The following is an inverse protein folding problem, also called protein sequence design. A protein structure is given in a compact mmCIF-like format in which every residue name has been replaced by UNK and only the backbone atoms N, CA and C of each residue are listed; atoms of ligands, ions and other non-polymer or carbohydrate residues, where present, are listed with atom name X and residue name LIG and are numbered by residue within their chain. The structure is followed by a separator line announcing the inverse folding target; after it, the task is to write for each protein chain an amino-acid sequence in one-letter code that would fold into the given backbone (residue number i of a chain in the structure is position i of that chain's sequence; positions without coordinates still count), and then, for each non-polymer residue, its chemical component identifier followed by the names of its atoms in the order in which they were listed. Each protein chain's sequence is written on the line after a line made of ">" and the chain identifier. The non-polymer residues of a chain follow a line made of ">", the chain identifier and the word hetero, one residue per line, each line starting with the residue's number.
data_IF_252856564023
#
_entry.id   IF_252856564023
#
_cell.length_a   1.000
_cell.length_b   1.000
_cell.length_c   1.000
_cell.angle_alpha   90.00
_cell.angle_beta   90.00
_cell.angle_gamma   90.00
#
_symmetry.space_group_name_H-M   'P 1'
#
loop_
_entity.id
_entity.type
_entity.pdbx_description
1 polymer ?
#
# COMPACT_ATOMS: atom_id res chain seq x y z
N UNK A 1 -21.47 -3.54 3.63
CA UNK A 1 -20.30 -3.34 2.60
C UNK A 1 -18.94 -3.10 2.94
N UNK A 2 -17.93 -4.01 1.63
CA UNK A 2 -16.65 -3.56 2.47
C UNK A 2 -16.19 -1.93 2.45
N UNK A 3 -16.73 -1.61 1.71
CA UNK A 3 -16.10 0.21 1.21
C UNK A 3 -16.34 0.61 2.92
N UNK A 4 -17.30 0.71 3.14
CA UNK A 4 -18.18 1.44 4.81
C UNK A 4 -17.14 0.73 5.90
N UNK A 5 -16.90 -0.18 5.63
CA UNK A 5 -15.87 -0.89 6.55
C UNK A 5 -14.20 -0.14 6.42
N UNK A 6 -13.91 -0.25 5.07
CA UNK A 6 -12.69 0.48 5.18
C UNK A 6 -12.70 2.40 5.59
N UNK A 7 -14.09 2.72 4.91
CA UNK A 7 -13.84 3.91 5.71
C UNK A 7 -13.95 4.23 7.09
N UNK A 8 -14.49 3.65 7.46
CA UNK A 8 -14.71 3.51 9.18
C UNK A 8 -13.07 3.47 10.00
N UNK A 9 -12.32 2.23 9.68
CA UNK A 9 -11.03 2.34 9.57
C UNK A 9 -10.20 3.21 9.62
N UNK A 10 -10.34 3.94 8.18
CA UNK A 10 -9.18 5.19 8.12
C UNK A 10 -9.68 6.48 8.53
N UNK A 11 -11.23 6.63 9.02
CA UNK A 11 -11.61 7.71 9.80
C UNK A 11 -11.08 7.48 11.28
N UNK A 12 -11.03 6.06 11.58
CA UNK A 12 -10.32 5.52 12.81
C UNK A 12 -9.06 6.03 13.16
N UNK A 13 -8.20 5.39 12.19
CA UNK A 13 -6.47 5.82 11.95
C UNK A 13 -6.59 7.40 12.20
N UNK A 14 -6.98 8.52 11.10
CA UNK A 14 -6.74 9.79 11.32
C UNK A 14 -7.18 10.17 12.45
N UNK A 15 -8.08 9.87 13.34
CA UNK A 15 -8.22 10.42 14.83
C UNK A 15 -7.02 9.78 16.00
N UNK A 16 -6.78 9.02 15.40
CA UNK A 16 -5.33 8.21 16.60
C UNK A 16 -4.18 9.04 15.84
N UNK A 17 -4.08 9.00 14.77
CA UNK A 17 -3.18 9.86 14.33
C UNK A 17 -2.99 11.59 15.10
N UNK A 18 -3.91 12.36 14.58
CA UNK A 18 -4.49 13.56 14.83
C UNK A 18 -4.13 13.61 16.99
N UNK A 19 -4.40 12.41 17.33
CA UNK A 19 -4.50 12.52 18.61
C UNK A 19 -3.44 12.57 19.54
N UNK A 20 -1.76 11.95 18.47
CA UNK A 20 -0.88 11.71 18.75
C UNK A 20 0.08 12.35 18.07
N UNK A 21 -0.47 13.26 16.94
CA UNK A 21 0.72 14.02 16.35
C UNK A 21 2.03 14.56 16.92
N UNK A 22 2.69 14.22 16.49
CA UNK A 22 3.98 15.26 17.05
C UNK A 22 4.63 15.93 15.61
N UNK A 23 4.35 17.23 14.89
CA UNK A 23 4.78 17.52 13.99
C UNK A 23 6.16 17.88 13.48
N UNK A 24 7.29 17.83 14.15
CA UNK A 24 8.54 17.41 14.25
C UNK A 24 8.96 16.17 13.79
N UNK A 25 7.78 15.16 13.98
CA UNK A 25 8.34 13.62 13.59
C UNK A 25 7.18 13.09 12.71
N UNK A 26 6.69 13.26 11.62
CA UNK A 26 5.76 12.70 11.06
C UNK A 26 5.80 11.53 10.74
N UNK A 27 5.21 10.40 11.02
CA UNK A 27 5.22 8.97 11.19
C UNK A 27 4.64 8.38 9.65
N UNK A 28 3.85 8.83 9.25
CA UNK A 28 3.31 8.61 8.07
C UNK A 28 2.21 9.70 7.09
N UNK A 29 2.08 9.11 6.11
CA UNK A 29 1.14 9.69 4.78
C UNK A 29 -0.45 10.78 6.16
N UNK A 30 -0.67 10.34 7.20
CA UNK A 30 -1.62 11.21 7.26
C UNK A 30 -1.21 12.21 8.08
N UNK A 31 -0.32 11.49 8.61
CA UNK A 31 0.79 13.01 9.85
C UNK A 31 1.00 13.79 8.83
N UNK A 32 1.46 13.59 7.85
CA UNK A 32 2.12 14.66 6.64
C UNK A 32 1.10 15.15 6.30
N UNK A 33 -0.08 14.67 5.69
CA UNK A 33 -1.36 15.53 5.46
C UNK A 33 -2.01 16.46 6.46
N UNK A 34 -1.61 16.04 7.84
CA UNK A 34 -2.37 17.32 9.03
C UNK A 34 -1.85 18.13 9.14
N UNK A 35 -0.35 18.01 9.00
CA UNK A 35 0.40 18.99 9.14
C UNK A 35 0.23 20.18 8.32
N UNK A 36 0.13 19.23 7.14
CA UNK A 36 -0.09 20.47 6.07
C UNK A 36 -1.46 21.18 6.05
N UNK A 37 -2.39 20.37 6.19
CA UNK A 37 -3.50 21.59 6.53
C UNK A 37 -3.96 22.30 8.20
N UNK A 38 -2.56 22.30 8.70
CA UNK A 38 -2.26 23.35 9.75
C UNK A 38 -1.91 24.36 9.17
N UNK A 39 -1.09 23.99 8.39
CA UNK A 39 0.05 25.30 7.68
C UNK A 39 -1.14 25.90 6.85
N UNK A 40 -1.69 25.30 6.09
CA UNK A 40 -3.15 26.13 4.91
C UNK A 40 -4.21 26.40 5.94
N UNK A 41 -4.67 26.44 7.01
CA UNK A 41 -5.58 26.77 7.30
C UNK A 41 -6.63 28.15 7.59
N UNK A 42 -5.15 28.83 7.16
CA UNK A 42 -5.88 30.50 7.00
C UNK A 42 -6.36 30.53 4.87
N UNK A 43 -6.21 29.32 4.20
CA UNK A 43 -5.88 29.46 3.07
C UNK A 43 -7.82 28.77 2.40
N UNK A 44 -8.37 30.14 2.06
CA UNK A 44 -9.60 29.35 1.78
C UNK A 44 -9.75 28.40 0.69
N UNK A 45 -9.08 28.59 -0.24
CA UNK A 45 -8.77 27.95 -1.18
C UNK A 45 -8.45 26.77 -0.92
N UNK A 46 -7.44 26.05 0.69
CA UNK A 46 -6.68 25.05 0.67
C UNK A 46 -7.64 23.24 0.13
N UNK A 47 -6.98 22.77 -0.50
CA UNK A 47 -7.72 21.65 -0.53
C UNK A 47 -7.30 20.13 0.16
N UNK A 48 -6.50 20.73 1.35
CA UNK A 48 -6.61 20.02 2.90
C UNK A 48 -7.73 19.98 3.95
N UNK A 49 -8.47 19.29 3.69
CA UNK A 49 -9.25 19.33 4.01
C UNK A 49 -9.47 17.74 4.79
N UNK A 50 -10.57 17.73 5.85
CA UNK A 50 -10.51 16.44 6.49
C UNK A 50 -11.10 15.38 5.72
N UNK A 51 -11.57 15.85 4.71
CA UNK A 51 -12.78 15.06 3.77
C UNK A 51 -11.60 14.62 2.90
N UNK A 52 -10.49 15.06 1.91
CA UNK A 52 -10.12 15.16 0.85
C UNK A 52 -8.43 13.78 1.97
N UNK A 53 -8.55 14.04 2.64
CA UNK A 53 -7.69 13.30 3.71
C UNK A 53 -8.23 11.97 3.94
N UNK A 54 -9.56 11.57 4.00
CA UNK A 54 -9.97 10.19 4.20
C UNK A 54 -9.77 10.35 3.00
N UNK A 55 -10.15 10.06 1.82
CA UNK A 55 -10.73 10.22 0.66
C UNK A 55 -9.56 9.62 -0.28
N UNK A 56 -8.74 10.49 0.30
CA UNK A 56 -6.87 10.46 -0.65
C UNK A 56 -6.47 9.18 -0.15
N UNK A 57 -6.30 9.17 1.51
CA UNK A 57 -6.21 7.76 2.08
C UNK A 57 -6.83 6.34 1.01
N UNK A 58 -8.07 6.28 1.37
CA UNK A 58 -8.80 5.42 0.85
C UNK A 58 -8.13 5.21 -0.55
N UNK A 59 -8.25 5.83 -1.25
CA UNK A 59 -7.84 5.71 -2.54
C UNK A 59 -6.31 5.18 -2.88
N UNK A 60 -4.97 5.52 -1.88
CA UNK A 60 -3.68 4.82 -1.71
C UNK A 60 -4.39 3.53 -1.67
N UNK A 61 -4.98 3.41 -0.49
CA UNK A 61 -5.12 2.00 0.09
C UNK A 61 -5.41 0.68 -0.78
N UNK A 62 -6.88 1.44 -1.81
CA UNK A 62 -7.11 0.41 -2.97
C UNK A 62 -5.96 0.25 -3.96
N UNK A 63 -5.69 1.81 -4.33
CA UNK A 63 -4.74 1.42 -5.52
C UNK A 63 -3.44 0.28 -5.59
N UNK A 64 -2.61 0.57 -4.28
CA UNK A 64 -1.74 -0.40 -3.97
C UNK A 64 -2.12 -1.42 -3.68
N UNK A 65 -3.21 -1.85 -2.84
CA UNK A 65 -3.38 -3.37 -2.58
C UNK A 65 -3.67 -4.11 -3.85
N UNK A 66 -4.74 -3.78 -4.31
CA UNK A 66 -5.75 -4.81 -5.33
C UNK A 66 -4.54 -4.62 -6.65
N UNK A 67 -3.49 -3.38 -6.94
CA UNK A 67 -2.66 -3.79 -7.99
C UNK A 67 -1.41 -4.87 -7.64
N UNK A 68 -0.87 -4.43 -6.67
CA UNK A 68 0.03 -5.37 -6.49
C UNK A 68 -0.07 -6.62 -6.07
N UNK A 69 -1.37 -7.02 -5.44
CA UNK A 69 -2.10 -8.22 -5.07
C UNK A 69 -2.28 -8.89 -6.17
N UNK A 70 -3.06 -8.36 -7.31
CA UNK A 70 -3.14 -9.16 -8.10
C UNK A 70 -1.61 -9.27 -9.40
N UNK A 71 -0.77 -8.37 -9.51
CA UNK A 71 0.57 -8.46 -10.14
C UNK A 71 1.14 -9.86 -9.80
N UNK A 72 0.98 -10.10 -8.37
CA UNK A 72 1.82 -10.85 -7.76
C UNK A 72 1.31 -12.28 -8.11
N UNK A 73 -0.07 -12.06 -7.78
CA UNK A 73 -0.81 -13.41 -8.05
C UNK A 73 -0.97 -14.09 -9.69
N UNK A 74 -1.17 -13.04 -10.96
CA UNK A 74 -0.36 -13.39 -11.86
C UNK A 74 1.35 -13.89 -12.21
N UNK A 75 1.94 -12.62 -11.27
CA UNK A 75 3.11 -13.06 -11.82
C UNK A 75 3.91 -14.37 -11.07
N UNK A 76 3.32 -15.17 -9.95
CA UNK A 76 3.17 -16.41 -9.67
C UNK A 76 3.05 -17.68 -10.66
N UNK A 77 0.91 -17.09 -10.84
CA UNK A 77 1.14 -18.40 -12.02
C UNK A 77 1.87 -18.51 -13.33
N UNK A 78 2.28 -17.24 -13.44
CA UNK A 78 3.12 -17.43 -14.98
C UNK A 78 4.72 -18.27 -14.53
N UNK A 79 5.51 -17.78 -13.39
CA UNK A 79 6.00 -18.36 -13.28
C UNK A 79 6.36 -19.92 -12.85
N UNK A 80 5.25 -20.44 -12.33
CA UNK A 80 4.87 -22.16 -12.21
C UNK A 80 4.14 -22.67 -13.24
N UNK A 81 4.37 -21.55 -14.53
CA UNK A 81 4.22 -21.88 -15.54
C UNK A 81 5.35 -22.44 -17.02
N UNK A 82 6.10 -21.52 -16.69
CA UNK A 82 7.54 -21.39 -17.49
C UNK A 82 8.26 -21.80 -16.28
N UNK A 83 8.80 -22.76 -15.73
CA UNK A 83 9.65 -23.08 -14.66
C UNK A 83 10.87 -22.83 -15.11
N UNK A 84 11.60 -22.84 -16.84
CA UNK A 84 12.91 -22.27 -17.05
C UNK A 84 12.90 -20.96 -17.16
N UNK A 85 12.41 -19.97 -16.71
CA UNK A 85 12.32 -18.80 -16.69
C UNK A 85 12.33 -18.26 -14.97
N UNK A 86 12.51 -19.02 -14.05
CA UNK A 86 12.40 -19.21 -12.65
C UNK A 86 13.90 -19.44 -12.62
N UNK A 87 15.05 -20.20 -13.35
CA UNK A 87 16.56 -19.73 -13.66
C UNK A 87 16.84 -21.76 -12.66
N UNK A 88 15.84 -21.95 -12.68
CA UNK A 88 16.13 -23.92 -12.34
C UNK A 88 16.28 -24.54 -13.77
N UNK A 89 17.35 -24.33 -14.42
CA UNK A 89 17.79 -25.58 -15.43
C UNK A 89 17.95 -26.81 -13.99
N UNK A 90 17.29 -27.74 -13.93
CA UNK A 90 18.12 -29.37 -12.81
C UNK A 90 19.24 -29.51 -13.31
N UNK A 91 20.27 -29.15 -12.93
CA UNK A 91 21.84 -30.11 -13.19
C UNK A 91 21.12 -31.30 -13.76
N UNK A 92 21.55 -31.71 -15.02
CA UNK A 92 21.38 -32.78 -15.40
C UNK A 92 22.09 -33.99 -14.42
N UNK A 93 20.80 -34.61 -14.19
CA UNK A 93 21.33 -36.33 -13.43
C UNK A 93 22.46 -36.54 -13.32
N UNK A 94 23.12 -36.77 -12.84
CA UNK A 94 24.74 -37.80 -13.22
C UNK A 94 24.08 -38.91 -13.49
N UNK A 95 24.43 -39.32 -14.56
CA UNK A 95 23.47 -40.64 -14.97
C UNK A 95 24.92 -41.70 -14.69
N UNK A 96 23.95 -43.01 -14.49
CA UNK A 96 24.87 -44.04 -13.68
C UNK A 96 25.78 -44.50 -13.93
N UNK A 97 27.55 -44.08 -13.15
CA UNK A 97 28.49 -44.49 -13.92
C UNK A 97 28.47 -46.43 -13.30
N UNK A 98 28.69 -46.87 -15.19
CA UNK A 98 29.11 -48.21 -15.56
C UNK A 98 30.24 -47.99 -15.15
N UNK A 99 30.70 -48.71 -13.88
CA UNK A 99 32.13 -49.52 -13.87
C UNK A 99 31.85 -50.69 -15.49
#
# INVERSE_FOLDING_TARGET
>A
RLLGRMRSFIARRVRENARSLDPQSPRDFIDAFLIQMEKEKDDPNSEFTMENLELTTLNLFFAGTETVSSTLRFGLLFLMKHPHVEGGTPDPIPGPQTQ
#
